data_IF_582008013263
#
_entry.id   IF_582008013263
#
_cell.length_a   1.000
_cell.length_b   1.000
_cell.length_c   1.000
_cell.angle_alpha   90.00
_cell.angle_beta   90.00
_cell.angle_gamma   90.00
#
_symmetry.space_group_name_H-M   'P 1'
#
loop_
_entity.id
_entity.type
_entity.pdbx_description
1 polymer ?
#
# COMPACT_ATOMS: atom_id res chain seq x y z
N UNK A 1 -12.56 -11.90 -23.07
CA UNK A 1 -10.92 -12.08 -22.64
C UNK A 1 -10.70 -11.16 -21.64
N UNK A 2 -9.81 -11.66 -20.41
CA UNK A 2 -9.67 -10.97 -18.72
C UNK A 2 -8.44 -10.18 -19.64
N UNK A 3 -8.75 -8.70 -19.32
CA UNK A 3 -7.60 -8.00 -19.79
C UNK A 3 -6.41 -7.81 -18.79
N UNK A 4 -5.14 -8.53 -19.17
CA UNK A 4 -4.40 -8.64 -18.43
C UNK A 4 -3.23 -7.99 -18.63
N UNK A 5 -2.45 -6.83 -18.03
CA UNK A 5 -2.18 -5.68 -18.06
C UNK A 5 -0.37 -6.20 -17.40
N UNK A 6 0.86 -5.82 -18.05
CA UNK A 6 2.37 -5.83 -17.66
C UNK A 6 2.00 -4.39 -17.09
N UNK A 7 2.09 -3.97 -15.84
CA UNK A 7 2.45 -2.53 -15.44
C UNK A 7 3.95 -2.46 -14.46
N UNK A 8 4.45 -1.39 -14.76
CA UNK A 8 5.53 -0.91 -13.91
C UNK A 8 5.32 -0.72 -12.38
N UNK A 9 5.54 -1.09 -11.07
CA UNK A 9 5.15 -0.48 -10.32
C UNK A 9 5.93 0.91 -9.70
N UNK A 10 4.71 2.34 -10.04
CA UNK A 10 5.70 3.48 -9.37
C UNK A 10 6.33 3.26 -8.44
N UNK A 11 6.15 2.76 -7.28
CA UNK A 11 6.99 2.85 -5.81
C UNK A 11 8.56 1.95 -6.25
N UNK A 12 8.73 0.86 -6.93
CA UNK A 12 9.88 0.18 -6.71
C UNK A 12 9.96 -0.45 -8.03
N UNK A 13 9.97 0.42 -9.38
CA UNK A 13 9.70 0.25 -10.84
C UNK A 13 9.79 -1.29 -11.19
N UNK A 14 9.60 -2.20 -10.23
CA UNK A 14 9.41 -3.80 -10.95
C UNK A 14 7.93 -3.62 -11.50
N UNK A 15 8.17 -4.90 -12.81
CA UNK A 15 7.12 -5.17 -13.70
C UNK A 15 5.72 -6.53 -12.75
N UNK A 16 4.95 -5.90 -12.75
CA UNK A 16 3.60 -7.31 -11.67
C UNK A 16 2.50 -7.46 -13.12
N UNK A 17 1.77 -8.35 -13.07
CA UNK A 17 0.74 -8.73 -13.67
C UNK A 17 -0.52 -7.53 -13.16
N UNK A 18 -1.06 -6.54 -13.24
CA UNK A 18 -2.41 -6.42 -13.15
C UNK A 18 -3.40 -7.05 -14.01
N UNK A 19 -4.45 -7.13 -12.86
CA UNK A 19 -5.64 -8.13 -13.52
C UNK A 19 -7.01 -7.25 -13.02
N UNK A 20 -7.18 -6.38 -13.53
CA UNK A 20 -8.01 -5.30 -12.67
C UNK A 20 -9.50 -5.60 -13.50
N UNK A 21 -9.14 -6.17 -14.68
CA UNK A 21 -10.42 -6.99 -15.54
C UNK A 21 -11.09 -8.46 -14.55
N UNK A 22 -9.91 -9.25 -13.94
CA UNK A 22 -10.29 -9.98 -13.11
C UNK A 22 -9.80 -9.54 -11.45
N UNK A 23 -10.54 -9.23 -10.66
CA UNK A 23 -9.90 -8.54 -9.72
C UNK A 23 -9.41 -9.57 -8.36
N UNK A 24 -10.21 -10.56 -8.58
CA UNK A 24 -9.66 -11.57 -7.39
C UNK A 24 -8.61 -12.38 -7.98
N UNK A 25 -7.87 -12.27 -9.24
CA UNK A 25 -6.78 -12.42 -9.38
C UNK A 25 -5.63 -11.19 -9.34
N UNK A 26 -5.81 -10.62 -9.19
CA UNK A 26 -5.07 -9.36 -9.02
C UNK A 26 -4.11 -9.01 -8.32
N UNK A 27 -2.99 -8.14 -8.46
CA UNK A 27 -1.70 -8.58 -6.65
C UNK A 27 -2.72 -7.86 -5.60
N UNK A 28 -3.51 -6.76 -5.90
CA UNK A 28 -3.98 -6.17 -4.99
C UNK A 28 -5.06 -7.06 -4.31
N UNK A 29 -5.39 -8.24 -4.73
CA UNK A 29 -6.67 -8.71 -4.23
C UNK A 29 -6.06 -9.56 -2.49
N UNK A 30 -7.23 -9.60 -1.83
CA UNK A 30 -6.53 -9.69 -0.07
C UNK A 30 -6.25 -8.76 0.61
N UNK A 31 -6.10 -7.29 0.53
CA UNK A 31 -5.08 -6.70 0.59
C UNK A 31 -6.44 -5.55 1.19
N UNK A 32 -6.56 -5.36 2.53
CA UNK A 32 -7.52 -4.33 3.08
C UNK A 32 -6.97 -3.03 4.08
N UNK A 33 -7.70 -1.97 3.39
CA UNK A 33 -6.63 -0.98 4.17
C UNK A 33 -7.89 0.25 4.25
N UNK A 34 -7.86 0.71 5.65
CA UNK A 34 -8.80 1.54 5.47
C UNK A 34 -9.22 2.90 4.85
N UNK A 35 -9.90 4.09 4.94
CA UNK A 35 -10.10 5.05 4.41
C UNK A 35 -8.91 6.20 4.18
N UNK A 36 -8.50 6.24 5.39
CA UNK A 36 -7.60 6.93 5.69
C UNK A 36 -5.67 6.48 4.78
N UNK A 37 -5.27 5.50 4.71
CA UNK A 37 -4.90 4.42 3.97
C UNK A 37 -4.86 4.37 3.11
N UNK A 38 -6.14 4.33 2.34
CA UNK A 38 -6.61 4.65 0.90
C UNK A 38 -6.21 5.39 0.36
N UNK A 39 -6.99 6.57 0.89
CA UNK A 39 -6.76 8.35 0.51
C UNK A 39 -5.10 8.85 0.53
N UNK A 40 -4.19 7.97 1.36
CA UNK A 40 -3.01 8.28 1.15
C UNK A 40 -2.27 7.50 -0.29
N UNK A 41 -2.72 6.35 -0.20
CA UNK A 41 -2.27 5.60 -1.66
C UNK A 41 -2.62 6.46 -2.62
N UNK A 42 -3.93 6.71 -2.86
CA UNK A 42 -4.15 7.34 -4.37
C UNK A 42 -3.49 9.11 -3.90
N UNK A 43 -3.19 9.63 -3.24
CA UNK A 43 -2.53 11.04 -3.35
C UNK A 43 -1.13 10.53 -3.12
N UNK A 44 -0.53 9.46 -3.35
CA UNK A 44 0.93 9.36 -3.47
C UNK A 44 1.56 8.55 -4.74
N UNK A 45 0.57 7.92 -5.50
CA UNK A 45 0.65 6.94 -6.63
C UNK A 45 -0.33 6.98 -7.67
N UNK A 46 0.25 7.13 -8.84
CA UNK A 46 -1.08 7.57 -10.03
C UNK A 46 -1.83 6.26 -10.68
N UNK A 47 -0.98 5.02 -10.39
CA UNK A 47 -1.51 4.09 -11.06
C UNK A 47 -0.99 3.05 -10.05
N UNK A 48 -1.58 1.72 -10.55
CA UNK A 48 -1.34 0.12 -9.87
C UNK A 48 -0.25 -0.13 -8.99
N UNK A 49 -0.14 -0.32 -7.29
CA UNK A 49 1.24 -0.77 -7.17
C UNK A 49 1.02 -2.66 -7.14
N UNK A 50 2.09 -2.77 -7.17
CA UNK A 50 2.28 -4.38 -6.85
C UNK A 50 2.22 -4.89 -5.64
N UNK A 51 2.10 -6.33 -5.34
CA UNK A 51 1.69 -6.47 -3.87
C UNK A 51 2.79 -6.51 -3.13
N UNK A 52 3.52 -6.45 -3.21
CA UNK A 52 4.61 -6.35 -2.06
C UNK A 52 4.47 -4.77 -1.64
N UNK A 53 4.77 -3.70 -2.34
CA UNK A 53 4.43 -2.23 -1.96
C UNK A 53 3.31 -2.38 -1.54
N UNK A 54 2.26 -2.81 -1.84
CA UNK A 54 0.89 -2.81 -1.30
C UNK A 54 1.02 -3.02 0.30
N UNK A 55 1.54 -4.05 0.62
CA UNK A 55 2.03 -4.95 1.75
C UNK A 55 3.06 -3.95 2.74
N UNK A 56 4.21 -3.31 2.32
CA UNK A 56 4.93 -2.45 2.92
C UNK A 56 4.53 -1.43 3.19
N UNK A 57 3.45 -0.82 2.24
CA UNK A 57 2.84 0.54 2.34
C UNK A 57 2.03 0.36 4.01
N UNK A 58 0.95 -0.46 3.80
CA UNK A 58 0.17 -1.02 5.11
C UNK A 58 1.05 -1.01 6.09
N UNK A 59 1.90 -1.72 6.47
CA UNK A 59 2.89 -1.80 7.70
C UNK A 59 3.40 -0.77 7.78
N UNK A 60 3.86 0.13 6.85
CA UNK A 60 4.59 1.63 7.29
C UNK A 60 3.75 2.82 7.76
N UNK A 61 2.56 2.79 7.02
CA UNK A 61 1.46 3.49 7.86
C UNK A 61 0.78 2.87 9.14
N UNK A 62 0.74 1.67 9.42
CA UNK A 62 0.23 1.01 11.06
C UNK A 62 1.23 1.21 11.85
N UNK A 63 2.46 1.35 11.52
CA UNK A 63 3.91 1.55 12.52
C UNK A 63 4.02 3.08 13.03
N UNK A 64 4.00 4.13 11.76
CA UNK A 64 3.57 5.23 12.17
C UNK A 64 2.77 5.51 12.90
N UNK A 65 1.58 4.98 12.85
CA UNK A 65 0.30 5.71 13.66
C UNK A 65 0.55 5.07 15.00
N UNK A 66 1.14 3.85 15.38
CA UNK A 66 1.74 3.23 16.46
C UNK A 66 2.19 3.86 17.11
N UNK A 67 3.24 3.96 16.61
CA UNK A 67 4.66 5.19 17.05
C UNK A 67 3.88 6.33 17.62
N UNK A 68 3.11 6.88 16.85
CA UNK A 68 2.41 8.48 16.85
C UNK A 68 1.56 8.24 18.22
N UNK A 69 0.76 7.45 18.88
CA UNK A 69 0.00 6.70 19.63
C UNK A 69 1.00 6.27 21.41
N UNK A 70 2.35 6.09 20.70
CA UNK A 70 3.29 5.45 21.55
C UNK A 70 3.70 6.88 21.92
N UNK A 71 4.12 7.60 21.28
CA UNK A 71 4.93 9.44 21.55
C UNK A 71 3.91 10.54 22.14
N UNK A 72 2.61 9.58 22.04
CA UNK A 72 1.54 10.63 22.69
C UNK A 72 1.91 10.02 24.49
N UNK A 73 1.79 8.97 24.62
CA UNK A 73 1.50 8.46 25.85
C UNK A 73 3.01 8.40 27.02
N UNK A 74 4.04 7.67 25.99
CA UNK A 74 5.60 8.16 26.28
C UNK A 74 6.11 9.06 25.87
N UNK A 75 6.53 10.25 26.04
CA UNK A 75 7.04 11.01 25.06
C UNK A 75 8.80 10.28 25.03
N UNK A 76 9.07 10.83 23.99
CA UNK A 76 10.71 10.27 23.45
C UNK A 76 11.74 10.62 24.74
N UNK A 77 12.37 9.50 25.69
CA UNK A 77 13.30 9.55 26.35
C UNK A 77 14.67 10.65 25.23
N UNK A 78 14.42 11.90 25.64
CA UNK A 78 15.50 12.79 24.94
C UNK A 78 16.47 11.99 25.66
N UNK A 79 17.88 11.47 25.06
CA UNK A 79 18.93 11.04 25.74
C UNK A 79 19.85 12.67 25.71
#
# INVERSE_FOLDING_TARGET
MPCHETKSCPRCSAAFECKVGNVTACQCDGITFNDAEKDYIARNYADCLCRKCLLEIRHEIRLKSFNEKVNQILPPLKK
#
